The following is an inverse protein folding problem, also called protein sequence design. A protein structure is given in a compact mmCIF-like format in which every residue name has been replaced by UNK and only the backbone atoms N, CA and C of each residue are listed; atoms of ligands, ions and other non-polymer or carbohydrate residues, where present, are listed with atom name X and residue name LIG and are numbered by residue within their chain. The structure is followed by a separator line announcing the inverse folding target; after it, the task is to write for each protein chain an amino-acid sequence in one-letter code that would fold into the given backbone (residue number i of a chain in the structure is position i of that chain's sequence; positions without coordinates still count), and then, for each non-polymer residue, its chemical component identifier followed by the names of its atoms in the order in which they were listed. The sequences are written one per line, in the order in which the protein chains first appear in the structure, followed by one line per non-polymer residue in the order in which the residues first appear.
data_IF_814513377920
#
_entry.id   IF_814513377920
#
_cell.length_a   1.000
_cell.length_b   1.000
_cell.length_c   1.000
_cell.angle_alpha   90.00
_cell.angle_beta   90.00
_cell.angle_gamma   90.00
#
_symmetry.space_group_name_H-M   'P 1'
#
loop_
_entity.id
_entity.type
_entity.pdbx_description
1 polymer ?
#
# COMPACT_ATOMS: atom_id res chain seq x y z
N UNK A 1 -49.98 -24.97 6.55
CA UNK A 1 -49.06 -23.82 6.89
C UNK A 1 -48.08 -24.01 7.92
N UNK A 2 -46.83 -23.85 7.62
CA UNK A 2 -45.99 -23.52 8.05
C UNK A 2 -45.50 -22.54 7.97
N UNK A 3 -45.37 -21.78 9.31
CA UNK A 3 -44.52 -20.29 9.82
C UNK A 3 -43.29 -20.99 9.22
N UNK A 4 -42.73 -19.94 8.43
CA UNK A 4 -41.60 -19.45 8.07
C UNK A 4 -41.33 -18.01 8.90
N UNK A 5 -40.23 -18.77 10.27
CA UNK A 5 -39.97 -18.01 11.13
C UNK A 5 -38.73 -17.37 10.86
N UNK A 6 -39.26 -15.73 10.33
CA UNK A 6 -38.25 -14.53 10.05
C UNK A 6 -37.83 -14.42 11.09
N UNK A 7 -36.70 -14.69 11.55
CA UNK A 7 -35.65 -14.31 12.76
C UNK A 7 -34.88 -13.19 12.03
N UNK A 8 -35.68 -11.96 12.28
CA UNK A 8 -34.83 -10.98 11.62
C UNK A 8 -33.81 -10.68 12.92
N UNK A 9 -32.26 -10.71 12.91
CA UNK A 9 -31.41 -10.53 13.80
C UNK A 9 -31.51 -9.42 14.11
N UNK A 10 -31.79 -8.75 15.28
CA UNK A 10 -31.88 -7.24 15.99
C UNK A 10 -30.62 -7.39 16.13
N UNK A 11 -30.08 -6.61 14.91
CA UNK A 11 -28.78 -5.98 15.15
C UNK A 11 -28.67 -4.67 15.84
N UNK A 12 -27.82 -5.37 17.09
CA UNK A 12 -27.87 -3.81 18.51
C UNK A 12 -27.26 -3.02 17.88
N UNK A 13 -27.85 -1.90 17.68
CA UNK A 13 -27.50 -0.43 17.36
C UNK A 13 -25.79 0.03 18.04
N UNK A 14 -24.11 -0.32 16.88
CA UNK A 14 -23.38 0.00 17.47
C UNK A 14 -23.46 1.41 17.68
N UNK A 15 -22.78 2.06 18.56
CA UNK A 15 -22.29 3.43 18.88
C UNK A 15 -20.85 3.72 18.42
N UNK A 16 -20.79 5.03 17.68
CA UNK A 16 -19.66 5.42 16.78
C UNK A 16 -18.84 6.37 17.52
N UNK A 17 -17.12 6.54 17.83
CA UNK A 17 -16.74 7.71 18.38
C UNK A 17 -15.78 7.56 17.12
N UNK A 18 -15.49 9.22 17.36
CA UNK A 18 -13.91 9.46 16.03
C UNK A 18 -13.09 9.68 16.95
N UNK A 19 -12.00 9.03 16.69
CA UNK A 19 -10.50 9.22 17.12
C UNK A 19 -9.78 10.31 16.26
N UNK A 20 -9.33 11.73 17.19
CA UNK A 20 -8.40 12.73 16.43
C UNK A 20 -7.36 13.42 17.13
N UNK A 21 -6.87 12.23 18.19
CA UNK A 21 -5.40 12.70 18.59
C UNK A 21 -4.82 11.06 18.47
N UNK A 22 -3.75 11.29 19.21
CA UNK A 22 -2.59 10.58 18.53
C UNK A 22 -2.60 9.44 20.03
N UNK A 23 -2.81 10.22 21.12
CA UNK A 23 -3.14 9.53 22.34
C UNK A 23 -4.07 8.64 22.52
N UNK A 24 -5.34 8.60 22.06
CA UNK A 24 -6.46 8.08 21.73
C UNK A 24 -5.86 6.76 21.10
N UNK A 25 -5.52 7.02 19.69
CA UNK A 25 -4.78 6.38 18.43
C UNK A 25 -4.07 5.17 19.22
N UNK A 26 -3.01 5.44 20.11
CA UNK A 26 -1.97 4.66 20.65
C UNK A 26 -2.60 3.62 21.88
N UNK A 27 -3.42 4.04 22.35
CA UNK A 27 -3.93 3.06 23.67
C UNK A 27 -4.79 2.08 22.82
N UNK A 28 -5.49 2.45 21.53
CA UNK A 28 -6.16 1.22 20.89
C UNK A 28 -5.41 -0.06 20.26
N UNK A 29 -3.78 0.05 20.41
CA UNK A 29 -3.03 -0.95 20.22
C UNK A 29 -3.23 -2.66 20.32
N UNK A 30 -3.69 -2.73 21.19
CA UNK A 30 -4.19 -4.12 21.77
C UNK A 30 -5.61 -4.82 21.09
N UNK A 31 -6.56 -3.54 21.31
CA UNK A 31 -8.21 -3.89 20.82
C UNK A 31 -8.18 -3.77 19.56
N UNK A 32 -7.21 -2.95 18.73
CA UNK A 32 -6.87 -2.79 17.79
C UNK A 32 -6.46 -4.17 16.73
N UNK A 33 -5.78 -4.61 17.62
CA UNK A 33 -5.05 -6.01 16.50
C UNK A 33 -5.82 -7.19 17.24
N UNK A 34 -6.46 -7.66 18.13
CA UNK A 34 -7.46 -8.27 18.57
C UNK A 34 -8.74 -8.39 17.79
N UNK A 35 -9.43 -7.40 17.39
CA UNK A 35 -10.58 -6.98 16.44
C UNK A 35 -10.19 -7.42 14.76
N UNK A 36 -8.56 -7.00 14.53
CA UNK A 36 -8.48 -7.83 13.43
C UNK A 36 -7.99 -9.01 13.47
N UNK A 37 -7.51 -9.86 14.88
CA UNK A 37 -7.69 -11.36 14.69
C UNK A 37 -8.74 -11.99 14.56
N UNK A 38 -9.78 -11.39 15.08
CA UNK A 38 -11.05 -11.55 14.89
C UNK A 38 -11.89 -11.55 13.44
N UNK A 39 -11.13 -10.53 12.70
CA UNK A 39 -11.77 -9.96 11.00
C UNK A 39 -11.51 -11.16 10.19
N UNK A 40 -12.35 -10.79 9.07
CA UNK A 40 -12.27 -11.65 7.61
C UNK A 40 -11.42 -10.73 6.89
N UNK A 41 -11.00 -9.68 7.36
CA UNK A 41 -9.86 -8.45 6.42
C UNK A 41 -8.88 -8.54 6.94
N UNK A 42 -8.35 -9.38 7.44
CA UNK A 42 -7.51 -9.94 8.34
C UNK A 42 -5.83 -9.61 6.78
N UNK A 43 -4.95 -8.82 7.45
CA UNK A 43 -3.77 -7.95 6.34
C UNK A 43 -2.56 -7.30 6.87
N UNK A 44 -1.29 -7.86 6.99
CA UNK A 44 -0.58 -7.16 7.66
C UNK A 44 -0.81 -5.55 7.70
N UNK A 45 -1.02 -5.37 6.98
CA UNK A 45 -1.29 -3.48 6.29
C UNK A 45 -2.31 -2.64 7.15
N UNK A 46 -3.09 -3.87 7.85
CA UNK A 46 -4.06 -3.29 8.51
C UNK A 46 -4.00 -3.61 10.27
N UNK A 47 -2.45 -3.55 10.68
CA UNK A 47 -1.86 -3.84 11.97
C UNK A 47 -1.84 -2.64 12.20
N UNK A 48 -1.69 -2.29 13.88
CA UNK A 48 -1.92 -1.23 14.66
C UNK A 48 -0.70 -0.93 14.33
N UNK A 49 0.50 -1.18 14.60
CA UNK A 49 1.89 -0.71 14.46
C UNK A 49 1.90 -0.17 13.00
N UNK A 50 1.92 -0.97 11.96
CA UNK A 50 1.95 0.14 10.61
C UNK A 50 1.50 0.99 10.09
N UNK A 51 -0.32 0.83 10.80
CA UNK A 51 -0.82 2.72 10.78
C UNK A 51 -0.35 3.65 11.36
N UNK A 52 -0.05 3.52 12.93
CA UNK A 52 0.17 4.01 13.85
C UNK A 52 1.53 4.65 13.34
N UNK A 53 2.81 3.90 13.21
CA UNK A 53 4.12 4.08 12.51
C UNK A 53 3.96 5.13 11.45
N UNK A 54 3.01 4.49 10.12
CA UNK A 54 2.62 5.32 9.13
C UNK A 54 1.99 6.84 9.21
N UNK A 55 1.18 7.05 10.04
CA UNK A 55 0.53 7.98 10.76
C UNK A 55 1.98 9.06 11.25
N UNK A 56 2.78 8.62 12.07
CA UNK A 56 4.05 9.25 12.51
C UNK A 56 4.96 9.76 11.49
N UNK A 57 4.93 8.75 10.52
CA UNK A 57 6.38 9.70 9.30
C UNK A 57 5.76 9.94 8.32
N UNK A 58 4.89 9.55 7.61
CA UNK A 58 3.57 10.03 6.72
C UNK A 58 2.63 11.00 6.77
N UNK A 59 1.98 11.54 7.69
CA UNK A 59 1.14 12.09 7.73
C UNK A 59 0.98 13.37 7.25
N UNK A 60 0.09 13.96 5.93
CA UNK A 60 0.48 14.82 4.88
C UNK A 60 0.57 15.80 6.33
N UNK A 61 0.57 17.10 5.99
CA UNK A 61 0.78 18.45 6.44
C UNK A 61 -1.20 19.37 6.37
N UNK A 62 -1.36 19.21 6.97
CA UNK A 62 -2.64 19.82 7.61
C UNK A 62 -3.87 18.74 7.65
N UNK A 63 -3.20 17.43 7.58
CA UNK A 63 -4.08 16.35 8.11
C UNK A 63 -4.79 16.13 9.57
N UNK A 64 -5.51 15.26 9.84
CA UNK A 64 -6.17 15.13 11.05
C UNK A 64 -6.85 13.30 11.08
N UNK A 65 -6.35 12.87 12.31
CA UNK A 65 -6.95 11.52 12.27
C UNK A 65 -8.70 11.62 12.40
N UNK A 66 -8.87 10.49 11.83
CA UNK A 66 -10.37 10.49 11.36
C UNK A 66 -11.12 9.21 11.80
N UNK A 67 -10.14 8.13 12.73
CA UNK A 67 -10.41 6.72 12.97
C UNK A 67 -11.75 6.93 13.51
N UNK A 68 -12.66 6.11 12.82
CA UNK A 68 -14.43 5.57 12.92
C UNK A 68 -14.45 4.48 14.32
N UNK A 69 -14.21 4.46 15.59
CA UNK A 69 -14.41 3.47 16.39
C UNK A 69 -15.64 2.74 16.55
N UNK A 70 -16.23 1.43 15.84
CA UNK A 70 -17.30 1.12 16.50
C UNK A 70 -17.25 -0.17 17.82
N UNK A 71 -18.50 -0.02 18.43
CA UNK A 71 -18.68 -0.90 19.71
C UNK A 71 -19.82 -0.88 19.77
N UNK A 72 -20.36 -1.93 21.06
CA UNK A 72 -21.88 -2.07 21.29
C UNK A 72 -22.12 -1.84 22.59
N UNK A 73 -23.41 -2.54 23.05
CA UNK A 73 -23.40 -1.83 23.84
C UNK A 73 -23.14 -2.22 25.37
N UNK A 74 -21.57 -3.23 25.36
CA UNK A 74 -20.97 -3.35 25.88
C UNK A 74 -19.57 -2.39 26.35
N UNK A 75 -19.63 -1.88 25.05
CA UNK A 75 -18.24 -0.62 25.18
C UNK A 75 -17.05 -2.10 24.16
N UNK A 76 -17.58 -3.30 23.95
CA UNK A 76 -16.79 -4.14 22.94
C UNK A 76 -16.39 -3.39 21.65
N UNK A 77 -15.70 -3.69 20.99
CA UNK A 77 -15.19 -3.10 20.03
C UNK A 77 -15.93 -3.97 18.72
N UNK A 78 -16.02 -3.31 17.42
CA UNK A 78 -16.56 -4.53 16.45
C UNK A 78 -16.31 -3.84 15.25
N UNK A 79 -15.76 -3.02 14.98
CA UNK A 79 -15.46 -2.03 14.18
C UNK A 79 -14.47 -1.06 13.83
N UNK A 80 -13.62 -1.17 13.42
CA UNK A 80 -12.81 0.30 12.58
C UNK A 80 -12.91 0.78 11.06
N UNK A 81 -13.27 1.67 11.16
CA UNK A 81 -12.22 2.23 9.56
C UNK A 81 -11.42 3.34 10.00
N UNK A 82 -9.96 2.81 9.29
CA UNK A 82 -8.70 3.70 9.62
C UNK A 82 -8.65 4.60 8.62
N UNK A 83 -9.59 5.63 9.37
CA UNK A 83 -9.43 6.78 7.94
C UNK A 83 -8.68 8.18 8.70
N UNK A 84 -8.41 9.06 7.64
CA UNK A 84 -7.45 10.43 8.26
C UNK A 84 -8.57 11.70 7.16
N UNK A 85 -8.59 12.94 7.63
CA UNK A 85 -8.93 13.71 6.78
C UNK A 85 -8.15 14.96 6.40
N UNK A 86 -7.82 14.99 5.09
CA UNK A 86 -7.07 15.61 4.62
C UNK A 86 -7.47 17.09 4.00
N UNK A 87 -7.01 18.23 3.75
CA UNK A 87 -7.36 19.30 2.88
C UNK A 87 -6.97 19.39 1.73
N UNK A 88 -7.92 19.63 0.92
CA UNK A 88 -7.22 19.88 -0.72
C UNK A 88 -7.14 21.16 -1.07
N UNK A 89 -5.77 21.65 -1.51
CA UNK A 89 -5.42 23.08 -1.42
C UNK A 89 -5.36 23.59 -2.71
N UNK A 90 -5.64 24.64 -3.76
CA UNK A 90 -5.33 25.20 -4.89
C UNK A 90 -5.01 26.58 -3.95
N UNK A 91 -3.15 26.95 -4.14
CA UNK A 91 -2.48 27.88 -4.19
C UNK A 91 -2.45 28.44 -2.66
N UNK A 92 -2.67 27.19 -1.98
CA UNK A 92 -2.64 27.45 -0.24
C UNK A 92 -4.04 27.36 0.02
N UNK A 93 -5.19 27.76 -0.58
CA UNK A 93 -6.21 27.53 0.06
C UNK A 93 -6.85 26.57 -0.15
N UNK A 94 -7.70 26.30 1.01
CA UNK A 94 -8.50 24.82 0.92
C UNK A 94 -9.83 25.33 0.54
N UNK A 95 -10.37 24.02 -0.30
CA UNK A 95 -11.63 23.98 -0.73
C UNK A 95 -12.44 22.57 -0.84
N UNK A 96 -11.52 21.77 -0.07
CA UNK A 96 -12.09 20.79 -0.32
C UNK A 96 -11.40 19.76 1.27
N UNK A 97 -12.16 19.43 1.54
CA UNK A 97 -11.89 18.38 2.77
C UNK A 97 -12.10 16.33 2.38
N UNK A 98 -11.17 15.95 2.15
CA UNK A 98 -10.94 14.79 1.56
C UNK A 98 -10.67 13.57 2.62
N UNK A 99 -11.35 12.21 2.66
CA UNK A 99 -11.47 11.40 3.70
C UNK A 99 -10.67 10.50 2.95
N UNK A 100 -9.21 9.91 3.45
CA UNK A 100 -8.54 8.42 3.15
C UNK A 100 -8.19 7.58 3.92
N UNK A 101 -7.67 6.11 3.38
CA UNK A 101 -7.22 5.36 4.36
C UNK A 101 -5.85 5.76 4.96
N UNK A 102 -6.07 5.79 6.23
CA UNK A 102 -4.21 5.60 6.91
C UNK A 102 -3.35 4.45 5.60
N UNK A 103 -1.78 4.70 5.45
CA UNK A 103 -1.32 3.82 4.44
C UNK A 103 -1.56 4.20 3.32
N UNK A 104 -2.60 5.28 2.98
CA UNK A 104 -2.88 5.37 1.59
C UNK A 104 -2.64 6.95 1.08
N UNK A 105 -2.47 7.35 0.20
CA UNK A 105 -2.55 9.04 -0.32
C UNK A 105 -1.41 9.53 -0.03
N UNK A 106 -0.26 9.29 -0.05
CA UNK A 106 1.09 9.75 -0.16
C UNK A 106 1.85 9.23 -1.77
N UNK A 107 3.00 9.73 -2.12
CA UNK A 107 3.19 9.40 -3.35
C UNK A 107 4.13 7.89 -3.75
N UNK A 108 4.48 7.38 -1.95
CA UNK A 108 5.17 6.13 -1.66
C UNK A 108 4.08 5.65 -1.21
N UNK A 109 4.41 4.39 -2.22
CA UNK A 109 3.50 3.13 -2.11
C UNK A 109 3.62 2.14 -0.22
N UNK A 110 3.66 2.62 0.56
CA UNK A 110 3.52 2.13 2.09
C UNK A 110 3.31 0.89 2.17
N UNK A 111 2.24 0.56 1.28
CA UNK A 111 1.81 -0.94 2.02
C UNK A 111 0.30 -1.02 0.93
N UNK A 112 -0.68 -2.25 0.95
CA UNK A 112 -1.32 -2.62 -0.15
C UNK A 112 -2.49 -2.83 0.75
N UNK A 113 -4.05 -3.14 0.38
CA UNK A 113 -5.11 -3.63 1.32
C UNK A 113 -5.77 -2.84 2.37
N UNK A 114 -6.16 -1.62 1.86
CA UNK A 114 -6.31 -0.63 3.18
C UNK A 114 -8.08 -1.46 3.22
N UNK A 115 -8.40 -1.41 4.21
CA UNK A 115 -10.09 -1.34 4.10
C UNK A 115 -10.55 -1.38 5.63
N UNK A 116 -11.36 -1.31 5.62
CA UNK A 116 -12.48 -1.08 7.08
C UNK A 116 -12.82 -2.53 7.38
N UNK A 117 -12.30 -2.80 8.58
CA UNK A 117 -12.46 -3.89 9.92
C UNK A 117 -13.52 -4.05 10.57
N UNK A 118 -13.69 -5.76 10.67
CA UNK A 118 -14.87 -5.83 11.82
C UNK A 118 -15.01 -7.06 12.39
N UNK A 119 -15.15 -7.25 13.27
CA UNK A 119 -15.69 -8.56 13.98
C UNK A 119 -16.48 -9.79 13.07
N UNK A 120 -15.91 -11.16 13.21
CA UNK A 120 -16.85 -11.66 11.98
C UNK A 120 -18.46 -11.76 12.42
N UNK A 121 -18.59 -11.73 11.32
CA UNK A 121 -20.69 -11.13 11.52
C UNK A 121 -20.65 -10.05 12.20
N UNK A 122 -20.15 -9.02 11.83
CA UNK A 122 -20.82 -7.53 12.35
C UNK A 122 -20.32 -6.40 11.18
N UNK A 123 -19.66 -6.99 10.36
CA UNK A 123 -19.81 -5.99 8.90
C UNK A 123 -20.77 -5.29 8.36
N UNK A 124 -21.92 -5.91 8.34
CA UNK A 124 -23.30 -5.17 7.77
C UNK A 124 -23.22 -3.98 8.83
N UNK A 125 -23.10 -4.34 10.09
CA UNK A 125 -23.47 -3.38 11.32
C UNK A 125 -22.56 -2.50 11.37
N UNK A 126 -21.23 -2.52 11.58
CA UNK A 126 -20.10 -1.96 11.39
C UNK A 126 -20.33 -0.75 9.60
N UNK A 127 -20.55 -1.47 8.89
CA UNK A 127 -20.99 -0.74 7.53
C UNK A 127 -21.81 0.66 7.67
N UNK A 128 -22.60 0.21 8.55
CA UNK A 128 -24.14 1.02 8.76
C UNK A 128 -23.51 2.46 9.75
N UNK A 129 -23.08 1.68 10.56
CA UNK A 129 -22.35 2.45 12.06
C UNK A 129 -21.44 3.19 11.34
N UNK A 130 -20.45 3.40 11.01
CA UNK A 130 -19.69 3.95 9.98
C UNK A 130 -20.37 5.30 9.15
N UNK A 131 -21.68 4.59 8.20
CA UNK A 131 -22.21 5.02 7.36
C UNK A 131 -22.81 6.31 7.78
N UNK A 132 -23.48 6.28 8.89
CA UNK A 132 -24.24 7.02 9.92
C UNK A 132 -23.35 8.06 10.11
N UNK A 133 -22.26 7.76 10.79
CA UNK A 133 -21.23 8.42 11.47
C UNK A 133 -20.97 9.21 10.64
N UNK A 134 -20.54 9.31 9.57
CA UNK A 134 -19.26 10.07 8.15
C UNK A 134 -20.60 11.24 7.73
N UNK A 135 -22.45 10.35 7.82
CA UNK A 135 -23.28 11.54 7.15
C UNK A 135 -23.45 12.52 8.40
N UNK A 136 -23.86 11.78 9.53
CA UNK A 136 -23.94 12.92 10.67
C UNK A 136 -22.99 13.97 10.69
N UNK A 137 -21.46 13.37 10.46
CA UNK A 137 -20.78 14.49 10.61
C UNK A 137 -20.54 15.25 9.83
N UNK A 138 -20.85 15.06 8.49
CA UNK A 138 -20.41 16.14 7.97
C UNK A 138 -19.23 16.83 7.29
N UNK A 139 -18.39 16.23 7.58
CA UNK A 139 -17.03 16.74 7.87
C UNK A 139 -15.96 16.40 6.86
N UNK A 140 -16.65 15.78 5.74
CA UNK A 140 -15.88 15.82 3.96
C UNK A 140 -16.70 16.09 3.04
N UNK A 141 -16.00 16.61 1.96
CA UNK A 141 -16.59 16.61 0.71
C UNK A 141 -16.30 15.45 -0.20
N UNK A 142 -15.11 15.12 0.18
CA UNK A 142 -14.82 13.44 -0.89
C UNK A 142 -14.51 12.80 -0.42
N UNK A 143 -14.52 10.93 -0.61
CA UNK A 143 -14.14 9.69 0.53
C UNK A 143 -13.03 9.05 -1.07
N UNK A 144 -12.08 9.02 -0.74
CA UNK A 144 -10.99 8.20 -1.07
C UNK A 144 -10.23 7.01 -0.81
N UNK A 145 -10.80 6.04 -1.70
CA UNK A 145 -10.44 4.61 -1.05
C UNK A 145 -9.72 3.88 -1.85
N UNK A 146 -8.72 4.17 -1.98
CA UNK A 146 -7.71 3.69 -2.68
C UNK A 146 -7.03 2.34 -2.20
N UNK A 147 -6.86 1.56 -3.65
CA UNK A 147 -6.15 -0.19 -3.04
C UNK A 147 -6.55 -1.21 -2.62
N UNK A 148 -8.03 -0.50 -1.94
CA UNK A 148 -8.89 -1.77 -1.41
C UNK A 148 -9.34 -2.48 -2.17
N UNK A 149 -9.11 -4.24 -1.06
CA UNK A 149 -9.14 -5.10 -2.01
C UNK A 149 -10.54 -5.45 -2.97
N UNK A 150 -10.74 -5.82 -4.23
CA UNK A 150 -11.84 -6.50 -5.20
C UNK A 150 -12.91 -7.01 -4.25
N UNK A 151 -13.73 -6.43 -3.89
CA UNK A 151 -15.17 -7.37 -3.41
C UNK A 151 -14.99 -7.37 -2.13
N UNK A 152 -14.32 -6.17 -1.19
CA UNK A 152 -14.73 -5.60 0.27
C UNK A 152 -16.40 -5.39 0.59
N UNK A 153 -16.96 -6.35 0.83
CA UNK A 153 -18.67 -6.25 1.22
C UNK A 153 -18.64 -4.89 2.14
N UNK A 154 -17.97 -4.41 3.44
CA UNK A 154 -18.13 -3.51 4.10
C UNK A 154 -18.03 -2.06 3.48
N UNK A 155 -16.95 -1.95 2.12
CA UNK A 155 -17.00 -0.92 1.48
C UNK A 155 -17.96 -0.95 0.63
N UNK A 156 -18.58 -1.24 -0.64
CA UNK A 156 -19.61 -2.14 -0.84
C UNK A 156 -20.66 -1.04 0.00
N UNK A 157 -20.92 -1.79 1.15
CA UNK A 157 -21.77 -1.86 1.68
C UNK A 157 -22.32 0.29 2.06
N UNK A 158 -21.06 0.55 2.59
CA UNK A 158 -20.70 1.79 2.63
C UNK A 158 -21.85 2.98 2.01
N UNK A 159 -20.42 2.54 0.96
CA UNK A 159 -21.22 3.34 -0.57
C UNK A 159 -22.14 3.71 -0.75
N UNK A 160 -23.03 2.76 -0.95
CA UNK A 160 -25.10 2.08 -1.26
C UNK A 160 -25.01 2.64 0.26
N UNK A 161 -24.81 3.23 1.14
CA UNK A 161 -25.35 3.72 2.61
C UNK A 161 -25.50 5.72 2.62
N UNK A 162 -24.20 6.14 1.89
CA UNK A 162 -23.44 7.48 1.94
C UNK A 162 -24.70 7.83 0.36
N UNK A 163 -24.92 9.13 1.51
CA UNK A 163 -25.87 10.44 0.17
C UNK A 163 -24.51 11.05 -0.71
N UNK A 164 -24.01 10.42 -1.54
CA UNK A 164 -23.13 10.59 -2.46
C UNK A 164 -23.34 9.85 -3.48
N UNK A 165 -22.73 11.10 -5.11
CA UNK A 165 -21.95 10.06 -6.11
C UNK A 165 -20.86 9.02 -5.75
N UNK A 166 -21.13 7.55 -5.77
CA UNK A 166 -20.30 6.83 -5.62
C UNK A 166 -19.67 6.23 -7.21
N UNK A 167 -18.21 5.96 -7.05
CA UNK A 167 -18.29 5.17 -7.97
C UNK A 167 -16.82 4.01 -7.56
N UNK A 168 -16.89 2.86 -8.32
CA UNK A 168 -15.82 2.07 -8.13
C UNK A 168 -14.76 1.45 -9.10
N UNK A 169 -13.70 1.57 -9.37
CA UNK A 169 -12.55 1.55 -10.69
C UNK A 169 -11.82 0.09 -10.07
N UNK A 170 -11.70 -0.74 -11.07
CA UNK A 170 -10.51 -1.35 -10.64
C UNK A 170 -9.00 -0.94 -10.86
N UNK A 171 -7.83 -0.40 -10.07
CA UNK A 171 -6.92 0.49 -10.11
C UNK A 171 -5.58 -0.84 -10.26
N UNK A 172 -5.69 -1.67 -9.53
CA UNK A 172 -4.69 -2.54 -9.78
C UNK A 172 -4.54 -3.76 -9.17
N UNK A 173 -3.49 -4.86 -9.70
CA UNK A 173 -3.58 -6.62 -9.45
C UNK A 173 -2.34 -6.85 -8.92
N UNK A 174 -2.32 -7.85 -7.49
CA UNK A 174 -0.97 -8.16 -7.00
C UNK A 174 -1.10 -10.07 -7.72
N UNK A 175 -0.04 -10.12 -8.17
CA UNK A 175 0.10 -11.16 -8.34
C UNK A 175 0.54 -11.96 -7.37
N UNK A 176 0.01 -13.67 -7.23
CA UNK A 176 0.48 -14.30 -6.10
C UNK A 176 0.66 -16.07 -6.62
N UNK A 177 1.67 -16.61 -5.31
CA UNK A 177 1.44 -17.93 -5.84
C UNK A 177 1.20 -18.30 -4.96
N UNK A 178 -0.25 -20.05 -5.04
CA UNK A 178 -0.34 -19.99 -4.58
C UNK A 178 0.32 -21.38 -3.83
N UNK A 179 0.64 -21.33 -2.24
CA UNK A 179 2.05 -22.57 -1.64
C UNK A 179 0.45 -23.30 -0.44
N UNK A 180 -0.19 -23.40 -0.81
CA UNK A 180 -0.92 -24.35 -0.32
C UNK A 180 -1.29 -25.93 -1.03
N UNK A 181 -0.77 -25.37 -2.57
CA UNK A 181 -0.71 -26.77 -3.43
C UNK A 181 0.84 -27.19 -2.79
N UNK A 182 0.96 -28.44 -3.68
CA UNK A 182 2.54 -29.03 -3.74
C UNK A 182 3.28 -28.24 -4.24
N UNK A 183 4.49 -27.88 -4.15
CA UNK A 183 5.80 -27.27 -5.11
C UNK A 183 5.80 -27.96 -6.27
N UNK A 184 5.68 -29.31 -6.21
CA UNK A 184 5.48 -29.90 -7.91
C UNK A 184 4.53 -29.65 -8.35
N UNK A 185 3.23 -29.41 -8.45
CA UNK A 185 2.10 -28.81 -8.72
C UNK A 185 2.43 -27.48 -9.29
N UNK A 186 2.60 -26.60 -8.39
CA UNK A 186 3.03 -25.35 -8.96
C UNK A 186 3.75 -25.03 -10.23
N UNK A 187 5.45 -26.15 -10.06
CA UNK A 187 6.11 -25.50 -10.61
C UNK A 187 5.51 -25.99 -12.26
N UNK A 188 4.36 -27.70 -12.08
CA UNK A 188 3.60 -27.81 -13.48
C UNK A 188 3.01 -26.57 -14.01
N UNK A 189 1.85 -25.98 -13.03
CA UNK A 189 1.61 -24.77 -13.39
C UNK A 189 2.21 -23.63 -14.20
N UNK A 190 3.43 -23.48 -13.74
CA UNK A 190 4.30 -22.42 -14.89
C UNK A 190 4.50 -22.78 -16.21
N UNK A 191 4.84 -21.22 -17.00
CA UNK A 191 5.36 -21.49 -18.21
C UNK A 191 6.65 -22.69 -18.68
N UNK A 192 6.59 -23.05 -19.40
CA UNK A 192 7.36 -24.48 -20.07
C UNK A 192 9.27 -23.44 -19.62
N UNK A 193 9.25 -21.88 -19.97
CA UNK A 193 10.81 -21.54 -19.73
C UNK A 193 10.98 -21.70 -18.15
N UNK A 194 10.07 -21.01 -17.21
CA UNK A 194 9.97 -20.86 -16.03
C UNK A 194 10.22 -22.32 -15.41
N UNK A 195 9.11 -23.27 -15.52
CA UNK A 195 9.42 -24.40 -15.14
C UNK A 195 10.70 -24.99 -15.49
N UNK A 196 11.79 -25.16 -16.47
CA UNK A 196 13.00 -25.28 -16.20
C UNK A 196 14.01 -24.35 -15.73
N UNK A 197 13.73 -23.14 -15.27
CA UNK A 197 14.59 -22.59 -14.67
C UNK A 197 14.22 -22.19 -13.06
N UNK A 198 13.17 -22.13 -12.74
CA UNK A 198 13.23 -22.28 -11.21
C UNK A 198 13.66 -23.17 -10.31
N UNK A 199 14.36 -23.64 -10.51
CA UNK A 199 15.65 -24.33 -9.56
C UNK A 199 17.11 -24.24 -10.43
N UNK A 200 16.84 -23.93 -11.74
CA UNK A 200 18.45 -23.89 -12.59
C UNK A 200 19.22 -22.81 -12.05
N UNK A 201 18.82 -21.45 -11.58
CA UNK A 201 19.94 -20.12 -11.20
C UNK A 201 19.61 -20.57 -9.77
N UNK A 202 19.62 -21.00 -9.25
CA UNK A 202 19.65 -21.40 -7.60
C UNK A 202 20.84 -22.22 -8.03
N UNK A 203 20.28 -23.66 -8.40
CA UNK A 203 21.45 -24.41 -8.11
C UNK A 203 22.50 -23.94 -9.22
N UNK A 204 23.15 -23.41 -10.38
CA UNK A 204 24.10 -22.96 -10.76
C UNK A 204 24.77 -21.80 -10.00
N UNK A 205 24.40 -21.16 -9.22
CA UNK A 205 24.97 -20.37 -8.50
C UNK A 205 25.82 -20.70 -7.23
N UNK A 206 24.83 -21.97 -6.51
CA UNK A 206 25.52 -22.30 -5.77
C UNK A 206 26.65 -23.83 -6.14
N UNK A 207 26.76 -24.16 -7.50
CA UNK A 207 28.17 -24.78 -7.85
C UNK A 207 28.73 -23.63 -8.13
N UNK A 208 28.70 -22.69 -8.89
CA UNK A 208 29.62 -21.95 -9.13
C UNK A 208 30.63 -21.04 -8.38
N UNK A 209 29.70 -20.98 -6.59
CA UNK A 209 30.03 -20.10 -5.80
C UNK A 209 29.68 -20.91 -4.40
N UNK A 210 30.61 -20.80 -3.31
CA UNK A 210 30.29 -21.11 -2.19
C UNK A 210 28.68 -20.37 -1.48
N UNK A 211 27.71 -20.54 -1.52
CA UNK A 211 26.74 -19.98 -1.27
C UNK A 211 26.22 -20.33 0.11
N UNK A 212 25.34 -19.61 0.82
CA UNK A 212 24.44 -19.77 1.74
C UNK A 212 23.23 -18.77 2.26
N UNK A 213 21.81 -19.69 1.67
CA UNK A 213 20.63 -19.12 1.85
C UNK A 213 20.08 -19.57 3.29
N UNK A 214 20.04 -18.08 4.01
CA UNK A 214 19.82 -18.14 5.95
C UNK A 214 18.46 -16.91 5.79
N UNK A 215 17.47 -17.76 6.75
CA UNK A 215 16.33 -16.85 7.28
C UNK A 215 17.27 -15.99 8.30
N UNK A 216 16.33 -14.75 8.37
CA UNK A 216 17.22 -14.22 9.99
C UNK A 216 16.42 -14.49 10.96
N UNK A 217 16.57 -15.17 11.65
CA UNK A 217 15.80 -15.52 12.97
C UNK A 217 16.35 -15.12 14.69
N UNK A 218 17.66 -14.80 14.80
CA UNK A 218 18.12 -13.88 16.06
C UNK A 218 18.13 -12.72 15.83
N UNK A 219 17.86 -11.95 17.11
CA UNK A 219 17.83 -10.68 17.11
C UNK A 219 19.22 -10.20 16.80
N UNK A 220 20.11 -10.65 17.27
CA UNK A 220 21.41 -10.00 17.29
C UNK A 220 22.07 -10.25 15.44
N UNK A 221 21.66 -10.91 15.01
CA UNK A 221 21.38 -10.92 12.88
C UNK A 221 20.17 -9.58 12.41
N UNK A 222 19.79 -9.68 12.87
CA UNK A 222 18.57 -8.61 12.12
C UNK A 222 19.20 -7.48 12.01
N UNK A 223 19.80 -6.23 12.87
CA UNK A 223 19.79 -4.96 12.48
C UNK A 223 21.03 -5.13 11.27
N UNK A 224 22.45 -6.51 11.37
CA UNK A 224 23.39 -6.45 10.07
C UNK A 224 22.50 -6.61 8.97
N UNK A 225 21.82 -7.74 9.01
CA UNK A 225 20.82 -8.29 8.29
C UNK A 225 19.61 -7.06 7.45
N UNK A 226 19.74 -5.88 8.27
CA UNK A 226 18.21 -4.88 8.13
C UNK A 226 19.31 -3.95 7.24
N UNK A 227 20.48 -3.58 7.37
CA UNK A 227 21.95 -2.93 6.89
C UNK A 227 22.20 -3.10 5.53
N UNK A 228 22.33 -4.92 5.38
CA UNK A 228 22.61 -5.06 3.86
C UNK A 228 21.76 -5.41 3.17
N UNK A 229 20.32 -5.12 3.36
CA UNK A 229 19.51 -5.04 2.94
C UNK A 229 19.37 -3.83 1.93
N UNK A 230 19.34 -3.06 2.83
CA UNK A 230 18.86 -1.23 2.54
C UNK A 230 20.35 -0.98 1.71
N UNK A 231 21.88 -1.35 2.05
CA UNK A 231 23.36 -1.29 1.09
C UNK A 231 22.90 -1.94 -0.29
N UNK A 232 22.12 -3.15 -0.32
CA UNK A 232 21.86 -3.99 -1.55
C UNK A 232 20.80 -3.35 -2.46
N UNK A 233 19.80 -2.94 -1.71
CA UNK A 233 18.77 -2.20 -2.56
C UNK A 233 18.94 -1.15 -2.80
N UNK A 234 19.73 -0.19 -2.50
CA UNK A 234 20.39 1.31 -2.81
C UNK A 234 21.49 0.93 -3.73
N UNK A 235 22.41 -0.20 -4.20
CA UNK A 235 23.40 -0.39 -5.00
C UNK A 235 22.37 -0.47 -6.44
N UNK A 236 21.63 -1.84 -5.94
CA UNK A 236 20.72 -2.34 -7.37
C UNK A 236 19.75 -1.02 -7.89
N UNK A 237 19.28 -0.05 -7.22
CA UNK A 237 18.46 1.01 -8.03
C UNK A 237 19.77 2.22 -7.91
N UNK A 238 20.51 2.31 -7.56
CA UNK A 238 21.85 3.11 -8.25
C UNK A 238 22.21 2.70 -9.22
N UNK A 239 22.33 1.93 -9.72
CA UNK A 239 22.81 0.84 -11.04
C UNK A 239 21.46 0.97 -12.17
N UNK A 240 20.28 1.40 -11.47
CA UNK A 240 19.33 1.68 -12.76
C UNK A 240 19.15 2.92 -12.56
N UNK A 241 19.74 3.95 -12.48
CA UNK A 241 19.33 5.35 -12.71
C UNK A 241 18.28 6.30 -11.41
N UNK A 242 17.85 5.09 -10.46
CA UNK A 242 16.41 5.57 -9.76
C UNK A 242 16.92 5.79 -8.32
N UNK A 243 16.04 6.67 -7.73
CA UNK A 243 17.00 6.42 -5.65
C UNK A 243 16.18 5.53 -5.30
N UNK A 244 15.52 5.00 -5.48
CA UNK A 244 15.40 3.45 -4.32
C UNK A 244 14.02 4.21 -3.44
N UNK A 245 13.36 3.36 -2.83
CA UNK A 245 12.72 3.79 -1.12
C UNK A 245 13.74 4.42 -0.36
N UNK A 246 14.62 3.22 -0.19
CA UNK A 246 15.57 3.89 1.05
C UNK A 246 16.43 4.82 1.33
N UNK A 247 16.34 5.11 0.10
CA UNK A 247 17.15 7.22 -0.45
C UNK A 247 16.35 8.42 0.57
N UNK A 248 15.05 7.81 1.16
CA UNK A 248 14.26 8.52 1.82
C UNK A 248 14.58 8.62 3.54
N UNK A 249 15.65 9.19 4.01
CA UNK A 249 15.53 8.75 5.46
C UNK A 249 14.13 7.94 6.60
N UNK A 250 13.37 9.35 6.26
CA UNK A 250 12.04 8.74 6.72
C UNK A 250 11.12 7.43 6.43
N UNK A 251 11.30 7.12 5.43
CA UNK A 251 11.00 5.74 4.90
C UNK A 251 11.52 4.88 5.67
N UNK A 252 13.45 4.88 5.31
CA UNK A 252 14.20 3.65 6.09
C UNK A 252 14.00 3.70 7.56
N UNK A 253 13.98 4.99 8.25
CA UNK A 253 13.21 5.02 9.60
C UNK A 253 12.24 3.98 9.97
N UNK A 254 11.12 4.65 9.13
CA UNK A 254 9.63 3.44 9.43
C UNK A 254 9.87 2.26 9.02
N UNK A 255 10.60 1.61 7.89
CA UNK A 255 10.46 0.34 7.72
C UNK A 255 11.83 -0.10 8.80
N UNK A 256 12.42 -0.01 9.36
CA UNK A 256 13.01 -0.23 10.11
C UNK A 256 12.76 -0.64 11.42
N UNK A 257 11.71 0.14 11.85
CA UNK A 257 10.98 0.68 13.10
C UNK A 257 9.98 -0.57 12.58
N UNK A 258 9.24 -1.26 11.37
CA UNK A 258 8.46 -1.89 11.17
C UNK A 258 8.59 -3.63 11.12
N UNK A 259 10.44 -4.08 10.99
CA UNK A 259 10.88 -4.71 10.60
C UNK A 259 11.27 -5.50 12.08
N UNK A 260 11.86 -4.51 12.89
CA UNK A 260 11.62 -4.54 13.93
C UNK A 260 10.77 -5.00 14.97
N UNK A 261 9.39 -4.96 15.21
CA UNK A 261 8.72 -4.76 15.67
C UNK A 261 7.56 -6.34 15.20
N UNK A 262 7.79 -6.41 13.68
CA UNK A 262 7.33 -7.58 12.85
C UNK A 262 8.46 -8.57 13.36
N UNK A 263 9.63 -8.81 13.58
CA UNK A 263 10.61 -9.76 13.86
C UNK A 263 10.08 -10.54 15.12
N UNK A 264 10.12 -9.21 15.89
CA UNK A 264 9.22 -9.79 17.33
C UNK A 264 8.18 -10.39 17.88
N UNK A 265 7.23 -10.34 16.60
CA UNK A 265 6.10 -10.87 16.55
C UNK A 265 5.94 -11.59 15.89
N UNK A 266 7.25 -12.42 15.40
CA UNK A 266 7.14 -13.75 14.45
C UNK A 266 7.09 -13.80 13.14
N UNK A 267 6.61 -12.43 12.58
CA UNK A 267 6.51 -11.79 11.30
C UNK A 267 6.75 -11.52 10.19
N UNK A 268 7.90 -11.32 10.64
CA UNK A 268 8.80 -10.98 9.30
C UNK A 268 9.65 -12.13 8.77
N UNK A 269 9.86 -12.42 7.72
CA UNK A 269 10.66 -13.11 6.97
C UNK A 269 11.90 -12.19 5.97
N UNK A 270 12.89 -12.30 6.61
CA UNK A 270 13.87 -11.49 6.12
C UNK A 270 14.76 -12.81 5.62
N UNK A 271 15.33 -13.09 4.39
CA UNK A 271 16.21 -13.86 4.05
C UNK A 271 17.45 -13.15 3.47
N UNK A 272 18.43 -13.77 3.39
CA UNK A 272 19.48 -13.09 3.10
C UNK A 272 20.60 -14.84 1.77
N UNK A 273 21.10 -14.42 1.23
CA UNK A 273 21.89 -15.41 0.48
C UNK A 273 23.62 -14.43 -0.01
N UNK A 274 24.35 -14.85 1.18
CA UNK A 274 25.26 -14.87 0.98
C UNK A 274 26.26 -15.49 -0.15
N UNK A 275 27.32 -14.93 -0.94
CA UNK A 275 28.39 -15.65 -1.85
C UNK A 275 29.50 -15.60 -1.47
N UNK A 276 30.42 -16.41 -1.20
CA UNK A 276 32.00 -16.19 -0.60
C UNK A 276 32.33 -15.75 0.42
N UNK A 277 30.89 -15.93 1.29
CA UNK A 277 30.86 -15.37 2.87
C UNK A 277 30.07 -13.99 2.74
N UNK A 278 30.08 -13.40 1.64
CA UNK A 278 29.42 -11.91 1.56
C UNK A 278 28.21 -12.04 1.39
N UNK A 279 26.97 -10.76 2.16
CA UNK A 279 25.87 -11.32 1.84
C UNK A 279 25.33 -10.48 0.32
N UNK A 280 25.15 -10.70 -0.17
CA UNK A 280 24.70 -9.78 -1.87
C UNK A 280 23.68 -10.21 -2.21
N UNK A 281 22.62 -10.53 -1.58
CA UNK A 281 21.28 -10.81 -2.28
C UNK A 281 20.34 -10.43 -0.38
N UNK A 282 18.88 -10.12 -0.04
CA UNK A 282 18.27 -10.04 0.88
C UNK A 282 16.86 -9.69 0.20
N UNK A 283 15.82 -10.12 0.79
CA UNK A 283 14.73 -10.01 0.54
C UNK A 283 14.11 -9.74 1.56
N UNK A 284 12.92 -8.78 2.26
CA UNK A 284 12.14 -8.93 3.18
C UNK A 284 10.79 -9.08 2.78
N UNK A 285 10.06 -10.04 3.62
CA UNK A 285 8.84 -9.89 3.32
C UNK A 285 8.19 -9.93 4.93
N UNK A 286 6.63 -9.45 5.04
CA UNK A 286 5.56 -9.74 5.70
C UNK A 286 4.73 -10.65 6.00
N UNK A 287 4.61 -11.49 7.22
CA UNK A 287 3.64 -12.64 7.20
C UNK A 287 2.64 -12.65 8.00
N UNK A 288 1.45 -12.46 7.71
CA UNK A 288 0.24 -12.26 8.77
C UNK A 288 -0.95 -13.25 7.61
N UNK A 289 -1.60 -13.89 8.63
CA UNK A 289 -2.56 -15.15 8.34
C UNK A 289 -2.43 -15.35 7.01
N UNK A 290 -1.51 -16.53 6.96
CA UNK A 290 -1.20 -17.01 5.94
C UNK A 290 -0.51 -16.67 4.59
N UNK A 291 -0.16 -14.88 4.75
CA UNK A 291 -0.35 -14.45 3.68
C UNK A 291 1.01 -14.07 3.76
N UNK A 292 2.39 -14.08 2.98
CA UNK A 292 3.58 -13.63 3.02
C UNK A 292 3.39 -12.71 2.06
N UNK A 293 3.60 -11.73 2.77
CA UNK A 293 3.81 -10.01 1.88
C UNK A 293 5.06 -9.61 1.22
N UNK A 294 5.84 -9.99 -0.19
CA UNK A 294 6.82 -9.63 -0.40
C UNK A 294 6.98 -8.15 -0.47
N UNK A 295 8.04 -7.66 0.54
CA UNK A 295 7.59 -6.11 -0.10
C UNK A 295 9.17 -5.66 -0.42
N UNK A 296 10.14 -5.65 -0.02
CA UNK A 296 11.72 -5.27 -0.70
C UNK A 296 12.93 -6.43 -1.28
N UNK A 297 13.33 -6.07 -2.17
CA UNK A 297 14.32 -7.06 -2.14
C UNK A 297 15.69 -5.93 -2.48
N UNK A 298 17.34 -6.49 -2.32
CA UNK A 298 18.20 -5.81 -2.75
C UNK A 298 19.35 -7.07 -3.05
N UNK A 299 20.33 -6.56 -4.00
CA UNK A 299 20.96 -7.63 -4.53
C UNK A 299 22.14 -6.80 -5.32
N UNK A 300 23.24 -6.89 -5.27
CA UNK A 300 24.57 -6.48 -5.80
C UNK A 300 24.20 -7.14 -7.33
N UNK A 301 24.27 -5.62 -8.19
CA UNK A 301 24.21 -5.83 -9.95
C UNK A 301 25.16 -6.56 -10.09
N UNK A 302 26.40 -6.50 -9.66
CA UNK A 302 27.56 -7.00 -10.14
C UNK A 302 27.91 -8.62 -10.31
N UNK A 303 26.69 -9.50 -9.72
CA UNK A 303 26.40 -10.35 -10.43
C UNK A 303 24.98 -10.49 -11.06
N UNK A 304 24.95 -9.81 -11.94
CA UNK A 304 23.63 -10.01 -12.93
C UNK A 304 24.08 -10.77 -13.98
N UNK A 305 24.81 -11.19 -14.32
CA UNK A 305 25.16 -12.63 -15.44
C UNK A 305 25.16 -14.00 -14.78
N UNK A 306 25.37 -13.68 -13.97
CA UNK A 306 24.47 -15.31 -12.65
C UNK A 306 23.20 -15.08 -12.07
N UNK A 307 22.43 -14.33 -12.69
CA UNK A 307 20.96 -14.28 -12.05
C UNK A 307 20.62 -14.21 -10.61
N UNK A 308 21.62 -13.52 -9.82
CA UNK A 308 21.48 -13.88 -8.34
C UNK A 308 20.26 -13.01 -7.66
N UNK A 309 19.56 -12.04 -8.52
CA UNK A 309 18.08 -11.85 -8.29
C UNK A 309 17.33 -12.64 -8.43
N UNK A 310 17.21 -13.55 -8.94
CA UNK A 310 16.32 -14.58 -9.74
C UNK A 310 16.36 -16.05 -9.13
N UNK A 311 17.51 -16.31 -8.85
CA UNK A 311 17.91 -16.94 -7.48
C UNK A 311 17.78 -16.64 -6.54
N UNK A 312 17.88 -15.75 -5.86
CA UNK A 312 17.24 -15.34 -4.53
C UNK A 312 15.46 -15.31 -4.73
N UNK A 313 15.10 -15.01 -5.33
CA UNK A 313 13.17 -15.20 -6.04
C UNK A 313 13.08 -16.22 -5.33
N UNK A 314 13.61 -16.72 -6.55
CA UNK A 314 13.45 -18.59 -6.40
C UNK A 314 13.55 -19.45 -4.68
N UNK A 315 14.30 -18.84 -4.23
CA UNK A 315 15.08 -19.80 -2.66
C UNK A 315 13.68 -19.20 -2.02
N UNK A 316 13.23 -17.50 -2.15
CA UNK A 316 12.34 -17.33 -1.13
C UNK A 316 10.99 -18.41 -1.08
N UNK A 317 10.58 -17.98 -2.63
CA UNK A 317 9.09 -18.98 -3.08
C UNK A 317 9.75 -20.48 -2.09
N UNK A 318 10.65 -20.68 -2.94
CA UNK A 318 11.09 -22.36 -2.12
C UNK A 318 10.58 -22.46 -0.93
N UNK A 319 10.99 -21.43 -0.02
CA UNK A 319 11.23 -21.65 1.73
C UNK A 319 9.70 -21.50 1.95
N UNK A 320 8.80 -20.63 1.13
CA UNK A 320 7.53 -20.00 1.49
C UNK A 320 6.70 -21.27 1.47
N UNK A 321 6.92 -22.36 0.17
CA UNK A 321 6.36 -23.54 0.39
C UNK A 321 6.84 -24.78 1.88
N UNK A 322 8.04 -24.49 2.03
CA UNK A 322 8.52 -25.29 3.41
C UNK A 322 8.42 -24.52 4.98
N UNK A 323 7.58 -23.78 4.43
CA UNK A 323 7.19 -23.15 5.88
C UNK A 323 5.29 -23.47 5.78
N UNK A 324 4.94 -23.83 6.77
CA UNK A 324 3.68 -24.79 7.02
C UNK A 324 2.32 -22.99 7.59
N UNK A 325 3.38 -21.99 7.37
CA UNK A 325 2.16 -20.95 7.92
C UNK A 325 1.72 -19.71 7.23
N UNK A 326 2.45 -20.20 5.47
CA UNK A 326 2.24 -19.60 4.53
C UNK A 326 1.75 -20.15 3.38
N UNK A 327 0.45 -19.58 3.29
CA UNK A 327 -0.84 -20.49 2.27
C UNK A 327 -0.73 -19.87 0.74
N UNK A 328 0.19 -18.33 0.68
CA UNK A 328 0.18 -17.70 -0.30
C UNK A 328 1.80 -16.56 0.19
N UNK A 329 2.45 -16.88 -1.14
CA UNK A 329 3.15 -15.47 -1.47
C UNK A 329 2.55 -14.42 -2.42
N UNK A 330 2.48 -13.35 -1.77
CA UNK A 330 2.04 -11.99 -2.48
C UNK A 330 3.16 -11.05 -2.92
N UNK A 331 3.31 -10.97 -4.49
CA UNK A 331 3.96 -10.05 -5.05
C UNK A 331 3.48 -8.68 -4.34
N UNK A 332 2.62 -8.30 -4.06
CA UNK A 332 2.25 -7.42 -4.17
C UNK A 332 1.91 -6.45 -5.56
N UNK A 333 0.83 -5.15 -5.38
CA UNK A 333 0.65 -4.27 -6.38
C UNK A 333 2.10 -3.71 -6.76
N UNK A 334 1.67 -3.50 -7.98
CA UNK A 334 2.68 -2.76 -9.44
C UNK A 334 3.50 -3.79 -10.56
N UNK A 335 3.42 -3.03 -11.40
CA UNK A 335 3.63 -3.00 -12.97
C UNK A 335 4.53 -4.05 -13.48
N UNK A 336 5.55 -4.45 -12.64
CA UNK A 336 6.44 -5.67 -12.92
C UNK A 336 6.08 -6.50 -13.51
N UNK A 337 6.11 -6.43 -14.74
CA UNK A 337 5.67 -7.79 -15.62
C UNK A 337 6.46 -9.06 -15.26
N UNK A 338 8.02 -9.06 -14.75
CA UNK A 338 8.43 -10.57 -14.03
C UNK A 338 7.58 -11.15 -12.71
N UNK A 339 7.00 -10.27 -12.26
CA UNK A 339 5.69 -10.96 -11.24
C UNK A 339 5.21 -12.58 -11.79
N UNK A 340 4.54 -11.56 -13.02
CA UNK A 340 3.46 -12.90 -13.55
C UNK A 340 3.98 -13.71 -14.39
N UNK A 341 5.33 -14.26 -14.09
CA UNK A 341 6.05 -15.11 -14.94
C UNK A 341 6.34 -15.95 -13.68
N UNK A 342 6.42 -16.02 -12.45
CA UNK A 342 5.93 -16.58 -11.08
C UNK A 342 4.78 -17.13 -10.64
N UNK A 343 3.57 -16.39 -10.72
CA UNK A 343 2.55 -15.93 -10.23
C UNK A 343 1.38 -16.68 -11.43
N UNK A 344 0.06 -17.37 -11.22
CA UNK A 344 -0.72 -17.47 -11.94
C UNK A 344 -1.92 -17.15 -11.31
N UNK A 345 -2.11 -16.55 -10.52
CA UNK A 345 -3.50 -16.11 -9.56
C UNK A 345 -3.38 -13.96 -9.25
N UNK A 346 -4.04 -13.72 -9.61
CA UNK A 346 -3.92 -12.27 -9.12
C UNK A 346 -5.26 -11.82 -8.11
N UNK A 347 -4.87 -10.98 -6.87
CA UNK A 347 -5.84 -10.37 -6.24
C UNK A 347 -6.01 -8.68 -7.02
N UNK A 348 -7.36 -8.35 -7.11
CA UNK A 348 -7.54 -7.38 -7.30
C UNK A 348 -7.41 -6.10 -6.59
N UNK A 349 -7.15 -4.86 -6.88
CA UNK A 349 -7.73 -3.94 -5.64
C UNK A 349 -8.34 -2.68 -6.59
N UNK A 350 -9.53 -1.85 -6.05
CA UNK A 350 -9.89 -0.67 -6.69
C UNK A 350 -9.45 0.24 -5.74
N UNK A 351 -9.80 1.66 -6.47
CA UNK A 351 -10.18 2.87 -5.84
C UNK A 351 -11.94 3.05 -5.79
N UNK A 352 -12.35 3.15 -4.67
CA UNK A 352 -13.44 3.62 -4.29
C UNK A 352 -13.33 5.00 -3.78
N UNK A 353 -14.54 6.21 -4.88
CA UNK A 353 -14.51 7.15 -4.14
C UNK A 353 -15.98 7.46 -3.95
N UNK A 354 -16.37 8.43 -3.35
CA UNK A 354 -17.68 9.20 -3.36
C UNK A 354 -17.48 10.44 -3.02
N UNK A 355 -18.10 11.20 -3.35
CA UNK A 355 -18.16 12.65 -3.66
C UNK A 355 -19.81 13.30 -2.97
N UNK A 356 -19.59 14.78 -1.91
CA UNK A 356 -20.86 15.10 -2.00
C UNK A 356 -21.81 15.39 -2.47
N UNK A 357 -23.11 15.97 -2.69
CA UNK A 357 -23.39 17.29 -3.53
C UNK A 357 -23.33 18.50 -3.43
N UNK A 358 -22.13 19.03 -3.15
CA UNK A 358 -22.22 20.44 -1.81
C UNK A 358 -21.25 21.48 -3.31
N UNK A 359 -21.34 22.36 -2.70
CA UNK A 359 -20.12 23.19 -2.92
C UNK A 359 -18.77 23.25 -3.53
N UNK A 360 -18.55 22.65 -2.42
CA UNK A 360 -16.95 21.84 -2.30
C UNK A 360 -16.44 20.60 -3.08
N UNK A 361 -17.42 19.50 -2.82
CA UNK A 361 -17.33 19.18 -3.96
C UNK A 361 -17.35 19.15 -5.44
N UNK A 362 -18.12 19.76 -5.92
CA UNK A 362 -18.06 20.81 -6.94
C UNK A 362 -16.92 21.05 -7.54
N UNK A 363 -16.54 22.25 -6.31
CA UNK A 363 -15.07 22.84 -6.66
C UNK A 363 -14.05 21.74 -6.86
N UNK A 364 -13.86 20.93 -5.81
CA UNK A 364 -12.65 19.65 -6.75
C UNK A 364 -13.24 18.90 -7.75
N UNK A 365 -14.43 18.73 -8.29
CA UNK A 365 -14.49 18.04 -9.78
C UNK A 365 -13.79 19.15 -10.37
N UNK A 366 -14.42 19.95 -10.67
CA UNK A 366 -13.84 21.26 -11.21
C UNK A 366 -12.52 21.41 -11.53
N UNK A 367 -11.64 21.55 -10.36
CA UNK A 367 -10.15 21.99 -10.24
C UNK A 367 -9.29 20.56 -10.79
N UNK A 368 -10.20 18.86 -10.62
CA UNK A 368 -9.35 17.88 -11.14
C UNK A 368 -9.38 17.97 -12.67
N UNK A 369 -10.66 18.40 -13.45
CA UNK A 369 -10.85 18.79 -14.45
C UNK A 369 -10.08 19.43 -15.20
N UNK A 370 -9.65 20.81 -14.56
CA UNK A 370 -8.97 21.52 -15.24
C UNK A 370 -7.35 20.93 -15.04
N UNK A 371 -7.20 20.12 -13.99
CA UNK A 371 -5.73 19.73 -13.93
C UNK A 371 -5.74 18.60 -15.05
N UNK A 372 -6.48 17.65 -15.11
CA UNK A 372 -6.29 16.67 -16.31
C UNK A 372 -6.64 17.34 -17.96
N UNK A 373 -7.11 17.94 -18.15
CA UNK A 373 -7.04 18.82 -19.18
C UNK A 373 -5.66 19.35 -19.58
N UNK A 374 -5.42 20.17 -18.31
CA UNK A 374 -4.02 20.56 -18.35
C UNK A 374 -3.04 19.65 -18.87
N UNK A 375 -2.59 18.79 -17.90
CA UNK A 375 -1.96 17.52 -17.95
C UNK A 375 -2.46 16.69 -19.58
N UNK A 376 -3.66 16.87 -20.21
CA UNK A 376 -3.63 16.25 -21.62
C UNK A 376 -3.04 17.11 -22.68
N UNK A 377 -3.02 18.46 -22.62
CA UNK A 377 -3.19 19.69 -23.12
C UNK A 377 -1.30 19.69 -23.52
N UNK A 378 -0.94 19.52 -22.44
CA UNK A 378 0.47 19.08 -22.21
C UNK A 378 1.02 17.80 -22.64
N UNK A 379 1.06 16.77 -22.51
CA UNK A 379 1.24 15.80 -23.81
C UNK A 379 0.97 15.45 -24.92
N UNK A 380 0.24 16.77 -25.60
CA UNK A 380 0.11 16.85 -26.58
C UNK A 380 0.92 17.71 -27.22
N UNK A 381 1.10 18.72 -27.02
CA UNK A 381 1.91 20.13 -27.32
C UNK A 381 2.81 19.76 -27.15
N UNK A 382 4.02 19.04 -25.58
CA UNK A 382 5.05 19.20 -25.68
C UNK A 382 6.05 17.79 -26.29
N UNK A 383 6.72 18.49 -27.43
CA UNK A 383 7.57 17.18 -27.63
C UNK A 383 7.79 16.29 -27.17
N UNK A 384 8.11 14.70 -27.71
CA UNK A 384 8.49 13.61 -26.89
C UNK A 384 10.10 13.76 -26.33
N UNK A 385 10.58 14.48 -26.87
CA UNK A 385 12.11 14.77 -26.34
C UNK A 385 11.84 15.36 -25.00
N UNK A 386 10.92 16.59 -25.11
CA UNK A 386 11.82 17.46 -23.94
C UNK A 386 10.52 16.49 -22.96
N UNK A 387 9.63 15.79 -23.18
CA UNK A 387 9.07 15.31 -21.85
C UNK A 387 9.84 14.11 -21.32
N UNK A 388 11.10 13.58 -22.09
CA UNK A 388 11.96 12.54 -22.25
C UNK A 388 12.81 13.46 -21.55
N UNK A 389 13.43 14.56 -21.70
CA UNK A 389 14.31 15.60 -21.08
C UNK A 389 13.93 16.00 -19.41
N UNK A 390 12.66 16.22 -19.60
CA UNK A 390 12.02 16.61 -18.50
C UNK A 390 11.65 15.35 -17.12
N UNK A 391 11.60 14.26 -17.89
CA UNK A 391 11.15 12.76 -17.30
C UNK A 391 12.78 12.68 -16.70
N UNK A 392 14.33 12.55 -17.35
CA UNK A 392 15.35 12.33 -17.31
C UNK A 392 15.88 13.60 -15.94
N UNK A 393 15.41 14.50 -16.40
CA UNK A 393 15.52 15.94 -15.32
C UNK A 393 15.20 15.57 -14.25
N UNK A 394 14.01 15.16 -14.02
CA UNK A 394 13.22 15.02 -12.77
C UNK A 394 14.01 13.62 -11.98
N UNK A 395 14.01 12.52 -12.94
CA UNK A 395 14.36 11.60 -12.40
C UNK A 395 16.38 11.74 -11.79
N UNK A 396 16.61 12.92 -12.26
CA UNK A 396 18.23 13.06 -12.09
C UNK A 396 18.50 13.96 -10.87
N UNK A 397 17.23 14.81 -10.70
CA UNK A 397 16.82 15.58 -9.21
C UNK A 397 16.26 14.80 -8.08
N UNK A 398 15.52 13.82 -8.13
CA UNK A 398 15.25 12.65 -7.44
C UNK A 398 16.20 11.98 -6.66
N UNK A 399 17.19 11.46 -7.86
CA UNK A 399 18.37 11.37 -7.11
C UNK A 399 19.71 12.32 -6.13
N UNK A 400 19.50 13.36 -6.51
CA UNK A 400 20.47 14.53 -5.82
C UNK A 400 19.27 15.33 -5.08
N UNK A 401 18.03 15.00 -4.88
CA UNK A 401 17.22 16.03 -4.34
C UNK A 401 17.03 15.05 -2.81
N UNK A 402 17.25 14.79 -1.53
CA UNK A 402 16.60 15.19 -0.44
C UNK A 402 15.73 15.44 0.07
N UNK A 403 15.03 13.95 0.62
CA UNK A 403 13.08 14.23 1.75
C UNK A 403 12.79 15.07 0.61
N UNK A 404 11.17 14.00 0.58
CA UNK A 404 10.15 14.14 0.41
C UNK A 404 9.41 15.09 0.57
N UNK A 405 9.51 16.11 1.63
CA UNK A 405 9.12 17.63 1.47
C UNK A 405 9.23 18.44 0.39
N UNK A 406 10.45 18.35 -0.66
CA UNK A 406 10.31 19.26 -1.69
C UNK A 406 9.65 19.02 -2.34
N UNK A 407 9.44 17.74 -2.75
CA UNK A 407 8.91 17.04 -4.21
C UNK A 407 7.13 17.76 -4.46
N UNK A 408 6.42 17.78 -3.41
CA UNK A 408 4.94 17.75 -3.35
C UNK A 408 4.55 19.77 -3.17
N UNK A 409 5.82 20.76 -2.76
CA UNK A 409 6.12 21.81 -3.32
C UNK A 409 6.15 22.14 -4.72
N UNK A 410 6.72 21.59 -5.50
CA UNK A 410 7.41 21.91 -6.75
C UNK A 410 6.13 21.15 -8.08
N UNK A 411 5.79 20.47 -7.65
CA UNK A 411 4.29 19.74 -8.82
C UNK A 411 3.14 20.90 -8.36
N UNK A 412 3.14 21.04 -7.33
CA UNK A 412 2.49 22.14 -6.85
C UNK A 412 2.44 23.69 -7.65
N UNK A 413 3.89 23.69 -7.25
CA UNK A 413 4.41 24.83 -7.75
C UNK A 413 4.26 25.50 -9.24
N UNK A 414 4.38 23.85 -9.90
CA UNK A 414 4.83 24.22 -11.76
C UNK A 414 3.02 24.28 -12.29
N UNK A 415 2.23 23.09 -11.37
CA UNK A 415 0.90 23.24 -11.96
C UNK A 415 -0.15 24.39 -11.66
N UNK A 416 0.08 25.46 -10.85
CA UNK A 416 0.24 26.62 -10.00
C UNK A 416 0.61 27.66 -11.00
N UNK A 417 1.62 27.51 -11.64
CA UNK A 417 2.48 28.61 -12.22
C UNK A 417 1.76 28.41 -13.90
N UNK A 418 1.83 27.10 -14.28
CA UNK A 418 0.73 26.84 -15.55
C UNK A 418 -0.49 27.08 -15.99
N UNK A 419 -1.54 27.60 -14.76
CA UNK A 419 -2.56 27.89 -14.52
C UNK A 419 -2.88 29.32 -14.17
N UNK A 420 -1.53 30.11 -13.48
CA UNK A 420 -1.23 31.22 -13.50
C UNK A 420 -1.20 31.84 -15.00
N UNK A 421 -0.61 31.29 -15.68
CA UNK A 421 0.21 31.62 -17.23
C UNK A 421 -1.15 31.36 -18.02
N UNK A 422 -1.77 30.51 -18.20
CA UNK A 422 -3.17 30.32 -18.86
C UNK A 422 -4.01 31.40 -18.53
N UNK A 423 -4.15 31.88 -17.20
CA UNK A 423 -5.20 33.10 -16.71
C UNK A 423 -4.62 34.45 -17.57
N UNK A 424 -3.09 34.67 -17.56
CA UNK A 424 -2.40 35.82 -17.81
C UNK A 424 -2.54 35.95 -19.30
N UNK A 425 -3.35 34.82 -20.51
CA UNK A 425 -2.57 34.86 -21.80
C UNK A 425 -4.10 34.55 -22.31
N UNK A 426 -5.41 34.48 -21.81
CA UNK A 426 -6.95 34.61 -21.80
C UNK A 426 -8.10 36.14 -21.58
N UNK A 427 -7.54 37.38 -21.74
CA UNK A 427 -7.86 38.94 -21.77
C UNK A 427 -8.08 39.09 -23.59
N UNK A 428 -8.05 37.96 -24.22
CA UNK A 428 -8.22 38.68 -25.92
C UNK A 428 -9.23 37.86 -26.55
N UNK A 429 -9.99 36.91 -25.78
CA UNK A 429 -11.03 36.16 -26.72
C UNK A 429 -12.15 36.31 -26.37
N UNK A 430 -12.84 37.31 -25.64
CA UNK A 430 -14.30 37.56 -25.25
C UNK A 430 -14.10 39.36 -25.22
N UNK A 431 -14.04 39.77 -27.00
CA UNK A 431 -14.71 41.07 -27.03
C UNK A 431 -15.32 40.35 -28.73
#
# INVERSE_FOLDING_TARGET
MRESSDYAMLTVPLTTSIIRNQEEFERLEAEWDELLDDSAQKCFFLRWHWNWLWWQHFAPRRSELHIVRCTDGDGRLKGIAPLYRRECQVFGVPYARELAMIGTGIELKTGDYPDIFARRGAEQAVSQAVGDCLEAQGAWDRLWLHGVPQGSGIIADLLRRLHAHASSTVCDSSPFVDTSVSWNDYRHSLGRSMRRNVDYYARRLFVKYACEFKLVESYSELEPAIDDLVRLHQMRWRAAEEPGVFNSPDVELFLRKVMRRSHSEGRLRLWTLSVNGTIEAALVGFLDNGVLHYFQKGFNPGYAKDDLSTAMLSLCIRASFDDPRIDSFDFMSGGAGYKKLWARHERATALHEASRQNFRARAYASVRHLREGAAAVFRVVTPTRVRDLRRDWLRRRRVRSLGLRSIFVMASSLANQLVADMWLTLPGLLQ
#
